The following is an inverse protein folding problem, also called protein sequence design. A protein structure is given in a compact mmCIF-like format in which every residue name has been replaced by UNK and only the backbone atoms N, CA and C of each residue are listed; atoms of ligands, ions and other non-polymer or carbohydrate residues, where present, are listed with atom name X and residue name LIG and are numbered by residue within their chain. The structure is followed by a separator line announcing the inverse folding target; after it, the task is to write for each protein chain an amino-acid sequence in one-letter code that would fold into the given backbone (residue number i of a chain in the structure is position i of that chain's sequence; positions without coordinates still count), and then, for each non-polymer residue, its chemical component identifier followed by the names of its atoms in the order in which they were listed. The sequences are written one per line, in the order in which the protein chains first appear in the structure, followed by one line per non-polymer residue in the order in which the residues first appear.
data_IF_183016394093
#
_entry.id   IF_183016394093
#
_cell.length_a   1.000
_cell.length_b   1.000
_cell.length_c   1.000
_cell.angle_alpha   90.00
_cell.angle_beta   90.00
_cell.angle_gamma   90.00
#
_symmetry.space_group_name_H-M   'P 1'
#
loop_
_entity.id
_entity.type
_entity.pdbx_description
1 polymer ?
#
# COMPACT_ATOMS: atom_id res chain seq x y z
N UNK A 1 -8.21 3.02 14.80
CA UNK A 1 -7.29 2.26 13.84
C UNK A 1 -8.35 1.00 13.95
N UNK A 2 -8.47 1.06 12.84
CA UNK A 2 -9.84 0.01 12.30
C UNK A 2 -8.88 -1.52 11.65
N UNK A 3 -9.31 -2.45 11.91
CA UNK A 3 -8.40 -3.93 11.12
C UNK A 3 -9.29 -4.34 10.53
N UNK A 4 -9.60 -4.58 8.86
CA UNK A 4 -9.83 -4.96 7.54
C UNK A 4 -9.43 -6.55 7.64
N UNK A 5 -10.56 -7.86 7.74
CA UNK A 5 -9.79 -8.78 7.77
C UNK A 5 -10.91 -9.23 6.15
N UNK A 6 -11.68 -8.49 5.37
CA UNK A 6 -12.76 -8.85 4.17
C UNK A 6 -12.37 -7.91 2.68
N UNK A 7 -13.30 -8.86 2.08
CA UNK A 7 -12.93 -8.17 0.58
C UNK A 7 -13.87 -7.29 0.81
N UNK A 8 -14.54 -7.26 1.39
CA UNK A 8 -15.85 -5.58 1.08
C UNK A 8 -15.61 -4.81 2.25
N UNK A 9 -15.00 -5.00 3.10
CA UNK A 9 -14.25 -3.86 4.54
C UNK A 9 -13.03 -3.18 3.17
N UNK A 10 -12.16 -3.94 2.95
CA UNK A 10 -10.99 -3.45 1.97
C UNK A 10 -11.65 -2.70 1.06
N UNK A 11 -12.50 -3.13 -0.01
CA UNK A 11 -13.37 -2.55 -0.98
C UNK A 11 -13.81 -1.30 -0.41
N UNK A 12 -14.87 -1.36 0.65
CA UNK A 12 -15.17 0.04 0.96
C UNK A 12 -14.60 1.16 1.26
N UNK A 13 -13.01 0.59 2.05
CA UNK A 13 -11.58 1.49 3.00
C UNK A 13 -11.64 2.11 1.31
N UNK A 14 -10.87 1.37 0.26
CA UNK A 14 -9.90 1.77 -0.82
C UNK A 14 -11.19 2.92 -1.77
N UNK A 15 -12.13 2.63 -1.64
CA UNK A 15 -13.25 3.65 -2.50
C UNK A 15 -13.11 4.60 -1.81
N UNK A 16 -13.34 4.62 0.04
CA UNK A 16 -12.73 6.06 0.49
C UNK A 16 -12.01 6.63 0.16
N UNK A 17 -10.48 5.70 -0.09
CA UNK A 17 -9.04 6.39 -0.33
C UNK A 17 -8.79 7.61 -1.35
N UNK A 18 -9.84 6.37 -2.42
CA UNK A 18 -10.01 6.91 -3.88
C UNK A 18 -10.65 8.70 -3.93
N UNK A 19 -10.96 8.78 -3.10
CA UNK A 19 -11.51 10.49 -3.20
C UNK A 19 -10.85 11.49 -2.63
N UNK A 20 -9.34 11.01 -1.98
CA UNK A 20 -8.41 11.74 -1.83
C UNK A 20 -7.27 12.01 -2.58
N UNK A 21 -6.72 12.90 -2.61
CA UNK A 21 -5.45 13.39 -3.56
C UNK A 21 -4.26 12.37 -3.16
N UNK A 22 -4.24 12.21 -2.09
CA UNK A 22 -2.88 11.52 -1.51
C UNK A 22 -3.25 11.05 -0.53
N UNK A 23 -2.97 9.90 -0.46
CA UNK A 23 -2.87 8.89 0.97
C UNK A 23 -1.22 8.13 1.18
N UNK A 24 -1.11 7.80 2.65
CA UNK A 24 -0.39 7.01 2.84
C UNK A 24 -0.62 5.83 2.51
N UNK A 25 1.00 5.33 2.53
CA UNK A 25 1.10 3.79 2.44
C UNK A 25 2.10 2.92 3.08
N UNK A 26 1.64 1.81 3.94
CA UNK A 26 3.12 1.45 4.53
C UNK A 26 2.87 -0.32 4.31
N UNK A 27 3.79 -1.07 4.15
CA UNK A 27 3.50 -2.57 4.13
C UNK A 27 4.57 -3.40 4.72
N UNK A 28 4.06 -4.55 5.46
CA UNK A 28 5.05 -5.41 6.08
C UNK A 28 4.97 -6.86 5.44
N UNK A 29 5.90 -7.40 5.06
CA UNK A 29 5.87 -9.02 4.61
C UNK A 29 7.20 -9.68 5.04
N UNK A 30 7.12 -10.92 5.19
CA UNK A 30 8.16 -11.49 5.53
C UNK A 30 8.89 -12.35 4.14
N UNK A 31 9.96 -12.56 4.52
CA UNK A 31 10.58 -12.97 3.51
C UNK A 31 11.86 -14.07 4.00
N UNK A 32 10.96 -15.65 4.09
CA UNK A 32 12.01 -16.65 4.56
C UNK A 32 12.78 -17.22 3.67
N UNK A 33 12.14 -18.29 3.54
CA UNK A 33 12.75 -19.50 2.52
C UNK A 33 12.02 -19.51 0.81
N UNK A 34 11.35 -18.33 0.60
CA UNK A 34 10.80 -18.32 -0.61
C UNK A 34 11.36 -17.24 -1.44
N UNK A 35 11.36 -17.14 -2.50
CA UNK A 35 11.61 -16.25 -3.77
C UNK A 35 10.83 -15.07 -3.22
N UNK A 36 9.53 -15.52 -2.95
CA UNK A 36 8.57 -14.77 -2.80
C UNK A 36 8.50 -13.83 -1.73
N UNK A 37 8.08 -12.22 -1.62
CA UNK A 37 7.86 -11.98 -0.43
C UNK A 37 6.08 -12.06 -0.23
N UNK A 38 5.87 -13.03 1.24
CA UNK A 38 5.22 -13.22 1.53
C UNK A 38 3.90 -11.53 1.76
N UNK A 39 3.14 -11.07 1.66
CA UNK A 39 2.60 -10.02 1.93
C UNK A 39 1.38 -10.11 3.39
N UNK A 40 1.52 -9.49 4.70
CA UNK A 40 1.01 -9.99 5.87
C UNK A 40 0.13 -8.85 6.15
N UNK A 41 0.86 -7.13 5.84
CA UNK A 41 -0.09 -6.36 6.37
C UNK A 41 0.05 -5.45 5.60
N UNK A 42 -1.22 -4.66 5.37
CA UNK A 42 -0.59 -3.33 4.58
C UNK A 42 -2.00 -2.00 5.73
N UNK A 43 -0.85 -1.18 5.94
CA UNK A 43 -1.52 -0.23 6.80
C UNK A 43 -1.56 1.23 5.45
N UNK A 44 -2.75 2.06 5.19
CA UNK A 44 -3.09 3.03 4.94
C UNK A 44 -3.67 4.09 5.68
N UNK A 45 -4.09 5.43 5.09
CA UNK A 45 -4.32 6.64 5.73
C UNK A 45 -4.21 7.56 4.54
N UNK A 46 -5.55 8.32 5.12
CA UNK A 46 -6.05 9.25 4.25
C UNK A 46 -5.78 10.39 5.28
N UNK A 47 -6.26 11.47 5.29
CA UNK A 47 -6.68 12.82 6.19
C UNK A 47 -7.62 12.67 7.43
N UNK A 48 -8.66 12.00 6.60
CA UNK A 48 -9.37 11.65 7.75
C UNK A 48 -10.20 10.18 8.13
N UNK A 49 -8.99 9.46 7.95
CA UNK A 49 -8.92 8.03 8.23
C UNK A 49 -7.68 6.84 8.00
N UNK A 50 -7.86 5.85 8.96
CA UNK A 50 -6.67 4.97 8.78
C UNK A 50 -7.39 3.68 9.30
N UNK A 51 -6.24 2.64 8.77
CA UNK A 51 -6.99 1.07 8.81
C UNK A 51 -5.95 0.35 8.78
N UNK A 52 -5.83 -0.79 9.41
CA UNK A 52 -4.62 -1.93 8.97
C UNK A 52 -5.16 -3.09 8.33
N UNK A 53 -4.90 -3.61 6.86
CA UNK A 53 -5.59 -4.68 6.52
C UNK A 53 -4.61 -6.24 6.92
N UNK A 54 -5.59 -6.88 7.22
CA UNK A 54 -4.80 -8.49 6.90
C UNK A 54 -5.00 -8.75 5.94
N UNK A 55 -3.64 -8.90 5.50
CA UNK A 55 -3.43 -9.87 4.06
C UNK A 55 -3.22 -10.77 3.92
N UNK A 56 -3.68 -11.51 5.33
CA UNK A 56 -3.90 -13.26 5.80
C UNK A 56 -5.22 -13.52 5.89
N UNK A 57 -5.63 -12.90 5.73
CA UNK A 57 -7.16 -12.93 6.39
C UNK A 57 -7.90 -14.21 5.35
N UNK A 58 -8.36 -15.29 5.88
CA UNK A 58 -9.15 -16.05 5.07
C UNK A 58 -9.91 -15.98 4.31
N UNK A 59 -10.16 -15.59 2.95
CA UNK A 59 -11.04 -15.30 1.86
C UNK A 59 -10.54 -13.88 1.67
N UNK A 60 -9.64 -12.72 1.85
CA UNK A 60 -9.76 -12.14 1.35
C UNK A 60 -8.89 -11.79 0.40
N UNK A 61 -9.81 -10.92 -1.19
CA UNK A 61 -8.85 -10.24 -2.40
C UNK A 61 -8.49 -9.40 -2.16
N UNK A 62 -7.19 -9.26 -2.49
CA UNK A 62 -6.32 -7.60 -2.52
C UNK A 62 -6.35 -6.91 -4.17
N UNK A 63 -7.10 -7.59 -4.38
CA UNK A 63 -7.54 -6.66 -5.95
C UNK A 63 -8.03 -4.74 -5.55
N UNK A 64 -9.11 -4.52 -4.86
CA UNK A 64 -9.16 -3.52 -4.51
C UNK A 64 -7.70 -2.39 -3.87
N UNK A 65 -7.25 -3.40 -3.00
CA UNK A 65 -5.42 -2.48 -2.56
C UNK A 65 -4.49 -1.96 -3.98
N UNK A 66 -5.04 -2.96 -4.72
CA UNK A 66 -3.78 -3.08 -6.13
C UNK A 66 -4.47 -2.31 -6.98
N UNK A 67 -5.82 -2.12 -7.12
CA UNK A 67 -6.55 -0.99 -7.96
C UNK A 67 -6.12 0.42 -7.39
N UNK A 68 -6.38 0.51 -6.45
CA UNK A 68 -5.69 2.17 -5.89
C UNK A 68 -4.25 2.22 -5.74
N UNK A 69 -3.57 1.47 -6.17
CA UNK A 69 -2.18 1.39 -5.93
C UNK A 69 -1.35 1.91 -7.63
N UNK A 70 -2.65 1.44 -8.66
CA UNK A 70 -2.62 1.96 -10.02
C UNK A 70 -3.50 3.11 -10.51
N UNK A 71 -4.28 3.50 -9.62
CA UNK A 71 -5.20 4.86 -9.84
C UNK A 71 -4.17 6.46 -10.04
N UNK A 72 -4.67 6.69 -11.02
CA UNK A 72 -3.45 7.67 -11.11
C UNK A 72 -3.69 8.45 -10.77
N UNK A 73 -5.08 9.00 -10.49
CA UNK A 73 -5.93 10.58 -9.46
C UNK A 73 -4.97 10.42 -7.87
N UNK A 74 -4.56 9.27 -7.54
CA UNK A 74 -4.28 9.66 -5.89
C UNK A 74 -2.73 9.17 -5.92
N UNK A 75 -2.31 10.03 -5.41
CA UNK A 75 -0.71 9.93 -4.63
C UNK A 75 -0.04 8.93 -4.01
N UNK A 76 0.19 8.09 -3.90
CA UNK A 76 0.82 7.44 -2.45
C UNK A 76 1.79 7.46 -1.88
N UNK A 77 2.29 7.70 -1.02
CA UNK A 77 2.95 8.28 -0.22
C UNK A 77 3.53 7.80 0.81
N UNK A 78 5.24 6.73 0.26
CA UNK A 78 5.86 5.79 1.49
C UNK A 78 6.92 6.43 1.57
N UNK A 79 7.38 5.44 2.35
CA UNK A 79 8.83 5.64 3.61
C UNK A 79 9.98 4.56 3.00
N UNK A 80 11.03 4.67 2.02
CA UNK A 80 11.73 3.52 1.69
C UNK A 80 10.59 2.44 0.97
N UNK A 81 10.34 3.02 -0.10
CA UNK A 81 8.97 2.12 -1.17
C UNK A 81 9.65 1.18 -1.90
N UNK A 82 10.83 0.92 -1.98
CA UNK A 82 11.21 0.14 -2.88
C UNK A 82 10.86 -1.34 -2.46
N UNK A 83 10.34 -2.05 -1.25
CA UNK A 83 10.42 -3.11 -1.30
C UNK A 83 8.64 -3.36 -1.95
N UNK A 84 7.96 -2.18 -0.98
CA UNK A 84 6.73 -2.09 -1.37
C UNK A 84 6.11 -1.99 -2.34
N UNK A 85 7.44 -1.62 -3.59
CA UNK A 85 6.80 -1.44 -5.19
C UNK A 85 7.24 -2.89 -5.38
N UNK A 86 8.61 -3.54 -5.09
CA UNK A 86 8.45 -5.18 -5.58
C UNK A 86 7.08 -5.84 -4.73
N UNK A 87 6.80 -5.90 -3.63
CA UNK A 87 5.80 -6.65 -3.23
C UNK A 87 4.71 -6.39 -4.09
N UNK A 88 4.30 -5.38 -5.08
CA UNK A 88 2.52 -5.19 -5.60
C UNK A 88 3.14 -5.37 -6.90
N UNK A 89 4.77 -5.58 -7.02
CA UNK A 89 4.58 -5.94 -8.87
C UNK A 89 4.49 -7.72 -8.61
N UNK A 90 5.22 -8.15 -7.84
CA UNK A 90 5.15 -9.64 -7.63
C UNK A 90 3.36 -9.97 -7.51
N UNK A 91 2.84 -9.35 -6.89
CA UNK A 91 1.25 -10.08 -6.32
C UNK A 91 0.23 -9.46 -7.31
N UNK A 92 0.70 -8.56 -8.25
CA UNK A 92 -0.27 -7.86 -9.06
C UNK A 92 0.05 -7.08 -10.76
N UNK A 93 1.55 -8.23 -10.85
CA UNK A 93 2.30 -7.57 -12.14
C UNK A 93 2.45 -5.89 -12.66
N UNK A 94 1.71 -5.05 -11.10
CA UNK A 94 1.58 -3.80 -11.32
C UNK A 94 2.71 -2.67 -10.76
N UNK A 95 3.68 -1.64 -11.03
CA UNK A 95 4.21 -0.67 -10.28
C UNK A 95 3.05 0.54 -9.61
N UNK A 96 3.08 0.92 -8.90
CA UNK A 96 2.39 1.96 -8.23
C UNK A 96 2.79 2.50 -8.50
N UNK A 97 2.08 3.91 -8.74
CA UNK A 97 1.78 5.41 -9.22
C UNK A 97 0.80 6.17 -9.24
N UNK A 98 0.89 7.52 -9.07
CA UNK A 98 2.15 7.80 -8.54
C UNK A 98 2.54 7.90 -7.52
N UNK A 99 3.87 7.76 -7.18
CA UNK A 99 4.15 7.60 -5.90
C UNK A 99 4.81 9.14 -5.44
N UNK A 100 5.25 9.00 -3.99
CA UNK A 100 6.13 10.08 -3.24
C UNK A 100 6.80 9.12 -2.19
N UNK A 101 8.04 9.10 -2.12
CA UNK A 101 8.92 8.26 -1.37
C UNK A 101 10.20 9.36 -0.21
N UNK A 102 9.41 9.62 0.62
CA UNK A 102 10.04 10.29 2.05
C UNK A 102 11.20 10.19 2.09
N UNK A 103 11.73 9.18 2.04
CA UNK A 103 12.84 9.18 2.49
C UNK A 103 14.00 9.25 1.14
N UNK A 104 13.66 9.06 -0.51
CA UNK A 104 14.29 9.80 -2.04
C UNK A 104 14.15 11.49 -0.97
N UNK A 105 13.19 11.63 -1.01
CA UNK A 105 12.87 13.31 -0.70
C UNK A 105 13.90 13.89 0.52
N UNK A 106 14.06 13.02 1.73
CA UNK A 106 15.53 13.18 2.45
C UNK A 106 16.62 13.19 2.02
N UNK A 107 16.94 12.39 1.58
CA UNK A 107 18.11 12.01 0.91
C UNK A 107 18.91 13.15 -0.23
N UNK A 108 17.17 13.72 -0.90
CA UNK A 108 17.63 14.68 -1.45
C UNK A 108 17.82 16.19 -0.80
N UNK A 109 17.87 16.17 0.19
CA UNK A 109 17.55 17.61 0.80
C UNK A 109 18.95 17.83 1.76
N UNK A 110 19.29 16.30 1.71
CA UNK A 110 20.83 16.10 2.71
C UNK A 110 22.03 16.40 1.64
N UNK A 111 22.27 16.32 0.57
CA UNK A 111 22.91 16.30 -0.76
C UNK A 111 23.06 17.82 -1.08
N UNK A 112 21.84 18.80 -0.85
CA UNK A 112 21.71 20.24 -1.24
C UNK A 112 22.68 21.09 -0.53
#
# INVERSE_FOLDING_TARGET
MDLITTTAELTAFCDRLAKHRVITVDTEFLRETTYYPLLCVVQMASAEEAAVIDALAEGIDLKPFFALMADEKVLKVFHAARQDIEIVWHRAGIVPHPIFDTQVAEIGRAHV
#
